data_IF_122055882264
#
_entry.id   IF_122055882264
#
_cell.length_a   1.000
_cell.length_b   1.000
_cell.length_c   1.000
_cell.angle_alpha   90.00
_cell.angle_beta   90.00
_cell.angle_gamma   90.00
#
_symmetry.space_group_name_H-M   'P 1'
#
loop_
_entity.id
_entity.type
_entity.pdbx_description
1 polymer ?
#
# COMPACT_ATOMS: atom_id res chain seq x y z
N UNK A 1 13.18 -4.02 0.40
CA UNK A 1 13.50 -2.76 0.71
C UNK A 1 13.93 -1.50 -0.07
N UNK A 2 13.40 -0.30 -0.52
CA UNK A 2 14.25 0.48 -0.60
C UNK A 2 16.17 0.61 0.00
N UNK A 3 17.06 0.23 0.06
CA UNK A 3 17.87 0.13 0.82
C UNK A 3 18.68 1.53 0.75
N UNK A 4 19.33 2.38 1.89
CA UNK A 4 19.44 3.69 2.14
C UNK A 4 21.06 3.42 1.61
N UNK A 5 21.50 4.03 0.23
CA UNK A 5 22.52 4.06 -0.51
C UNK A 5 23.39 5.24 -0.14
N UNK A 6 24.78 5.24 -0.07
CA UNK A 6 25.43 5.57 0.32
C UNK A 6 26.11 5.98 -1.36
N UNK A 7 26.25 7.24 -1.59
CA UNK A 7 27.12 8.11 -3.06
C UNK A 7 28.49 8.79 -2.62
N UNK A 8 29.32 8.24 -3.33
CA UNK A 8 30.70 8.85 -3.82
C UNK A 8 30.44 10.77 -4.22
N UNK A 9 29.28 10.76 -4.94
CA UNK A 9 29.02 12.60 -4.90
C UNK A 9 27.66 13.06 -5.35
N UNK A 10 27.56 13.76 -4.93
CA UNK A 10 25.90 14.23 -5.17
C UNK A 10 25.15 13.72 -6.35
N UNK A 11 26.02 13.97 -7.39
CA UNK A 11 25.19 13.98 -8.87
C UNK A 11 24.95 12.15 -9.42
N UNK A 12 25.39 10.92 -8.33
CA UNK A 12 25.03 10.13 -8.48
C UNK A 12 24.31 9.52 -7.50
N UNK A 13 23.83 10.05 -6.50
CA UNK A 13 23.26 10.43 -5.79
C UNK A 13 21.23 11.10 -6.33
N UNK A 14 21.56 12.18 -7.27
CA UNK A 14 20.47 12.48 -7.75
C UNK A 14 19.87 11.72 -8.80
N UNK A 15 21.18 11.26 -9.80
CA UNK A 15 20.45 10.37 -10.78
C UNK A 15 20.12 8.88 -10.36
N UNK A 16 20.40 8.10 -9.80
CA UNK A 16 20.11 7.25 -8.93
C UNK A 16 18.22 7.61 -8.20
N UNK A 17 18.34 8.59 -7.45
CA UNK A 17 16.63 8.74 -6.87
C UNK A 17 15.96 9.38 -8.31
N UNK A 18 16.21 10.12 -9.57
CA UNK A 18 15.30 10.39 -10.39
C UNK A 18 15.19 8.68 -11.30
N UNK A 19 16.29 8.12 -11.47
CA UNK A 19 15.77 6.66 -11.69
C UNK A 19 14.92 5.70 -10.80
N UNK A 20 15.10 5.69 -9.60
CA UNK A 20 14.04 5.36 -8.69
C UNK A 20 12.58 6.06 -8.98
N UNK A 21 12.76 7.30 -8.90
CA UNK A 21 11.10 8.05 -9.46
C UNK A 21 10.76 7.81 -11.00
N UNK A 22 11.72 7.75 -12.11
CA UNK A 22 11.19 7.70 -13.37
C UNK A 22 10.74 5.62 -13.29
N UNK A 23 11.38 5.09 -12.62
CA UNK A 23 10.83 3.62 -12.71
C UNK A 23 10.01 3.17 -12.04
N UNK A 24 9.17 3.30 -11.23
CA UNK A 24 8.28 2.87 -10.28
C UNK A 24 7.46 3.68 -10.80
N UNK A 25 5.93 2.60 -11.38
CA UNK A 25 4.67 3.30 -12.13
C UNK A 25 3.75 4.53 -11.13
N UNK A 26 3.58 4.03 -9.78
CA UNK A 26 3.32 4.74 -8.88
C UNK A 26 3.67 6.74 -9.03
N UNK A 27 5.06 6.79 -9.26
CA UNK A 27 5.24 7.99 -10.17
C UNK A 27 5.56 8.36 -11.38
N UNK A 28 5.13 7.38 -12.02
CA UNK A 28 5.12 8.14 -13.55
C UNK A 28 4.07 9.20 -13.86
N UNK A 29 3.05 9.33 -13.42
CA UNK A 29 2.07 10.42 -13.39
C UNK A 29 2.60 12.09 -13.52
N UNK A 30 3.68 11.68 -11.67
CA UNK A 30 4.26 12.86 -12.00
C UNK A 30 5.00 13.69 -13.14
N UNK A 31 5.47 12.92 -14.08
CA UNK A 31 6.51 13.32 -15.48
C UNK A 31 4.94 14.02 -16.05
N UNK A 32 3.58 13.86 -16.07
CA UNK A 32 3.17 14.69 -17.05
C UNK A 32 2.15 16.06 -16.63
N UNK A 33 3.66 16.12 -15.24
CA UNK A 33 3.21 17.71 -14.66
C UNK A 33 4.80 18.80 -15.25
N UNK A 34 4.16 19.65 -15.11
CA UNK A 34 5.31 20.72 -15.66
C UNK A 34 6.59 20.70 -14.95
N UNK A 35 7.86 20.35 -15.01
CA UNK A 35 9.04 19.92 -14.69
C UNK A 35 9.27 20.74 -13.57
N UNK A 36 8.67 22.68 -13.34
CA UNK A 36 9.04 23.30 -13.01
C UNK A 36 7.94 23.48 -11.81
N UNK A 37 6.68 22.92 -11.58
CA UNK A 37 5.94 22.65 -10.95
C UNK A 37 6.24 22.00 -9.42
N UNK A 38 6.79 22.29 -8.98
CA UNK A 38 7.37 21.65 -7.25
C UNK A 38 6.59 21.74 -6.50
N UNK A 39 5.53 22.18 -6.82
CA UNK A 39 4.35 22.42 -5.59
C UNK A 39 3.53 21.32 -6.38
N UNK A 40 2.96 20.44 -7.34
CA UNK A 40 2.18 19.48 -7.97
C UNK A 40 3.26 18.46 -7.98
N UNK A 41 4.11 18.71 -7.98
CA UNK A 41 5.32 17.54 -7.65
C UNK A 41 5.41 17.00 -6.09
N UNK A 42 5.21 18.05 -5.34
CA UNK A 42 5.51 17.76 -3.66
C UNK A 42 3.87 17.12 -3.59
N UNK A 43 3.12 17.61 -3.49
CA UNK A 43 1.76 16.92 -3.30
C UNK A 43 1.35 15.50 -4.12
N UNK A 44 1.75 15.28 -5.05
CA UNK A 44 2.28 14.33 -6.34
C UNK A 44 2.63 12.83 -5.40
N UNK A 45 3.88 13.50 -4.79
CA UNK A 45 4.41 12.59 -4.61
C UNK A 45 4.18 12.20 -2.79
N UNK A 46 3.68 12.62 -2.37
CA UNK A 46 2.64 12.28 -1.33
C UNK A 46 1.77 11.25 -1.25
N UNK A 47 0.58 11.91 -2.35
CA UNK A 47 -0.55 10.84 -2.99
C UNK A 47 0.12 9.81 -3.45
N UNK A 48 1.46 9.85 -4.13
CA UNK A 48 1.89 8.41 -4.41
C UNK A 48 2.42 7.40 -3.70
N UNK A 49 2.51 8.17 -2.26
CA UNK A 49 2.73 7.59 -1.29
C UNK A 49 4.17 7.27 -0.44
N UNK A 50 5.18 8.19 -1.43
CA UNK A 50 6.93 8.46 -1.16
C UNK A 50 7.23 8.76 0.40
N UNK A 51 6.50 9.73 1.03
CA UNK A 51 6.31 9.97 2.61
C UNK A 51 5.26 9.70 3.35
N UNK A 52 5.58 9.07 4.52
CA UNK A 52 3.95 9.02 5.42
C UNK A 52 3.36 10.14 5.95
N UNK A 53 4.38 11.46 5.86
CA UNK A 53 3.97 12.83 6.74
C UNK A 53 3.30 13.25 6.48
N UNK A 54 2.51 13.93 6.80
CA UNK A 54 1.16 14.60 6.30
C UNK A 54 1.35 15.80 6.02
N UNK A 55 2.29 16.39 6.63
CA UNK A 55 2.92 17.79 6.35
C UNK A 55 4.01 17.82 5.28
N UNK A 56 4.30 16.79 4.83
CA UNK A 56 5.40 16.50 3.63
C UNK A 56 5.79 17.32 2.44
N UNK A 57 4.19 17.38 1.83
CA UNK A 57 3.76 18.63 0.57
C UNK A 57 4.81 19.71 1.20
N UNK A 58 3.79 20.27 2.46
CA UNK A 58 3.78 21.54 2.94
C UNK A 58 5.62 21.97 3.19
N UNK A 59 6.27 20.82 3.75
CA UNK A 59 7.69 21.31 4.43
C UNK A 59 8.37 21.14 3.24
N UNK A 60 8.79 20.51 2.10
CA UNK A 60 9.12 20.30 1.08
C UNK A 60 9.26 21.68 0.35
N UNK A 61 8.26 22.41 -0.21
CA UNK A 61 7.63 23.72 -0.56
C UNK A 61 8.27 25.01 0.26
N UNK A 62 8.38 24.77 1.37
CA UNK A 62 8.72 25.61 2.54
C UNK A 62 10.23 25.91 2.29
N UNK A 63 10.81 24.61 1.76
CA UNK A 63 12.06 24.34 1.74
C UNK A 63 12.77 25.19 0.46
N UNK A 64 12.18 25.16 -0.52
CA UNK A 64 12.00 25.34 -1.64
C UNK A 64 11.93 27.00 -2.00
N UNK A 65 11.08 27.43 -1.32
CA UNK A 65 11.08 28.54 -1.24
C UNK A 65 11.42 29.45 -0.43
N UNK A 66 11.93 29.06 1.03
CA UNK A 66 12.62 29.65 1.96
C UNK A 66 14.04 29.78 1.44
N UNK A 67 14.80 28.71 0.51
CA UNK A 67 16.32 29.31 -0.68
C UNK A 67 16.11 29.39 -2.01
N UNK A 68 14.75 29.82 -2.02
CA UNK A 68 14.72 30.67 -3.87
C UNK A 68 15.01 29.07 -4.22
N UNK A 69 15.38 27.57 -4.16
CA UNK A 69 15.44 26.77 -5.10
C UNK A 69 14.92 26.88 -6.55
N UNK A 70 13.52 26.88 -6.55
CA UNK A 70 12.87 27.27 -8.24
C UNK A 70 13.76 28.43 -9.31
N UNK A 71 14.56 29.29 -8.49
CA UNK A 71 14.94 30.13 -9.54
C UNK A 71 16.63 29.37 -10.13
N UNK A 72 16.83 28.73 -9.46
CA UNK A 72 17.59 27.60 -10.25
C UNK A 72 16.90 26.81 -11.39
N UNK A 73 16.12 26.87 -11.68
CA UNK A 73 15.08 25.97 -12.88
C UNK A 73 15.21 27.34 -14.14
N UNK A 74 15.27 28.45 -14.18
CA UNK A 74 15.23 29.56 -14.86
C UNK A 74 16.26 29.34 -16.10
N UNK A 75 15.71 29.35 -17.43
CA UNK A 75 16.59 28.94 -18.61
C UNK A 75 17.45 27.79 -19.00
N UNK A 76 16.67 26.49 -18.03
CA UNK A 76 17.08 24.88 -18.44
C UNK A 76 16.14 24.37 -19.07
N UNK A 77 16.03 23.89 -20.31
CA UNK A 77 15.42 23.70 -21.03
C UNK A 77 14.86 22.20 -20.74
N UNK A 78 13.88 21.53 -20.28
CA UNK A 78 14.01 20.38 -19.78
C UNK A 78 12.90 19.64 -20.57
N UNK A 79 13.88 18.54 -21.69
CA UNK A 79 13.22 17.87 -22.71
C UNK A 79 13.30 16.21 -22.18
N UNK A 80 12.51 16.37 -21.39
CA UNK A 80 12.24 14.64 -20.43
C UNK A 80 11.20 14.46 -21.30
N UNK A 81 11.15 13.19 -21.93
CA UNK A 81 10.00 12.25 -22.20
C UNK A 81 9.15 11.85 -21.22
N UNK A 82 8.22 11.95 -20.72
CA UNK A 82 7.29 11.31 -19.70
C UNK A 82 7.03 10.18 -20.03
N UNK A 83 7.55 8.80 -18.81
CA UNK A 83 7.43 7.68 -19.17
C UNK A 83 6.14 6.92 -19.69
N UNK A 84 5.09 7.73 -19.30
CA UNK A 84 3.54 7.67 -19.81
C UNK A 84 3.20 8.06 -21.43
N UNK A 85 4.08 8.59 -21.89
CA UNK A 85 4.20 8.98 -23.29
C UNK A 85 3.66 7.74 -24.32
N UNK A 86 2.73 7.67 -25.10
CA UNK A 86 2.45 5.90 -25.72
C UNK A 86 1.82 5.51 -24.84
N UNK A 87 1.51 5.58 -23.59
CA UNK A 87 0.19 4.12 -22.90
C UNK A 87 -0.75 4.55 -23.00
N UNK A 88 -1.44 5.47 -23.75
CA UNK A 88 -3.10 5.32 -24.26
C UNK A 88 -4.59 5.52 -23.43
N UNK A 89 -4.91 6.75 -23.62
CA UNK A 89 -6.30 6.69 -23.22
C UNK A 89 -6.90 7.37 -21.67
N UNK A 90 -7.87 8.59 -21.73
CA UNK A 90 -8.88 8.87 -20.22
C UNK A 90 -9.51 7.46 -20.01
N UNK A 91 -9.55 7.30 -18.31
CA UNK A 91 -10.44 6.11 -18.32
C UNK A 91 -10.96 6.90 -17.41
N UNK A 92 -12.80 6.13 -17.62
CA UNK A 92 -13.88 5.91 -16.80
C UNK A 92 -13.40 5.92 -15.36
N UNK A 93 -13.71 7.09 -14.28
CA UNK A 93 -13.76 6.50 -12.87
C UNK A 93 -14.05 5.31 -12.31
N UNK A 94 -15.30 4.60 -13.25
CA UNK A 94 -16.23 3.69 -12.47
C UNK A 94 -16.26 2.22 -13.20
N UNK A 95 -15.37 2.11 -14.22
CA UNK A 95 -15.08 0.97 -14.64
C UNK A 95 -13.24 0.61 -14.60
N UNK A 96 -12.92 1.31 -13.61
CA UNK A 96 -11.72 0.88 -13.61
C UNK A 96 -10.80 -0.32 -13.38
N UNK A 97 -10.87 -1.28 -14.29
CA UNK A 97 -9.99 -2.00 -14.18
C UNK A 97 -8.70 -2.62 -15.30
N UNK A 98 -8.09 -1.98 -15.19
CA UNK A 98 -6.64 -1.95 -15.90
C UNK A 98 -5.87 -2.35 -14.77
N UNK A 99 -5.38 -3.75 -15.60
CA UNK A 99 -4.56 -4.63 -14.69
C UNK A 99 -3.28 -4.47 -15.41
N UNK A 100 -2.84 -3.01 -14.20
CA UNK A 100 -0.94 -2.85 -14.71
C UNK A 100 -0.08 -3.55 -14.66
N UNK A 101 -0.42 -5.50 -14.06
CA UNK A 101 0.63 -5.96 -13.97
C UNK A 101 0.41 -7.10 -14.76
N UNK A 102 1.75 -7.85 -15.04
CA UNK A 102 1.59 -9.03 -15.97
C UNK A 102 0.67 -10.15 -15.53
N UNK A 103 -0.48 -10.50 -15.66
CA UNK A 103 -1.27 -11.66 -15.58
C UNK A 103 -1.38 -11.97 -14.18
N UNK A 104 -1.66 -11.40 -13.50
CA UNK A 104 -1.73 -11.81 -11.61
C UNK A 104 -3.27 -11.34 -11.62
N UNK A 105 -4.22 -12.53 -11.73
CA UNK A 105 -5.44 -12.09 -10.87
C UNK A 105 -5.82 -11.77 -9.55
N UNK A 106 -6.29 -10.17 -9.73
CA UNK A 106 -6.93 -9.61 -8.70
C UNK A 106 -7.93 -10.13 -7.99
N UNK A 107 -8.23 -10.61 -6.67
CA UNK A 107 -9.32 -10.93 -6.11
C UNK A 107 -10.02 -9.40 -5.28
N UNK A 108 -11.21 -9.98 -4.94
CA UNK A 108 -12.19 -9.14 -4.08
C UNK A 108 -12.07 -9.57 -2.63
N UNK A 109 -12.85 -9.45 -1.26
CA UNK A 109 -12.92 -9.57 -0.07
C UNK A 109 -13.06 -8.48 0.74
N UNK A 110 -14.41 -8.18 0.82
CA UNK A 110 -14.99 -7.13 1.81
C UNK A 110 -14.62 -5.91 1.62
N UNK A 111 -14.63 -5.61 -0.22
CA UNK A 111 -14.36 -4.29 -0.70
C UNK A 111 -12.63 -4.05 -0.54
N UNK A 112 -11.97 -4.90 -0.16
CA UNK A 112 -10.24 -5.11 -0.47
C UNK A 112 -10.05 -6.00 -1.24
N UNK A 113 -8.84 -5.10 -2.26
CA UNK A 113 -8.09 -5.73 -2.98
C UNK A 113 -7.17 -6.90 -2.68
N UNK A 114 -7.33 -8.17 -3.06
CA UNK A 114 -6.08 -9.32 -2.62
C UNK A 114 -5.76 -10.07 -3.91
N UNK A 115 -4.29 -10.78 -3.80
CA UNK A 115 -3.41 -11.65 -4.34
C UNK A 115 -3.49 -13.18 -3.56
N UNK A 116 -3.19 -13.83 -4.65
CA UNK A 116 -3.16 -15.21 -4.04
C UNK A 116 -1.55 -15.41 -4.10
N UNK A 117 -0.88 -16.20 -3.18
CA UNK A 117 0.52 -16.42 -3.57
C UNK A 117 1.19 -17.36 -4.25
N UNK A 118 1.60 -17.21 -5.65
CA UNK A 118 2.08 -18.57 -6.50
C UNK A 118 3.20 -18.82 -6.17
N UNK A 119 3.74 -19.89 -6.62
CA UNK A 119 4.96 -20.68 -6.94
C UNK A 119 5.98 -19.62 -7.47
N UNK A 120 7.07 -19.25 -6.58
CA UNK A 120 8.14 -18.52 -6.71
C UNK A 120 7.85 -16.95 -6.07
N UNK A 121 6.76 -16.42 -5.79
CA UNK A 121 6.50 -15.73 -5.15
C UNK A 121 7.39 -15.14 -3.79
N UNK A 122 8.17 -14.33 -3.46
CA UNK A 122 8.57 -13.49 -2.13
C UNK A 122 8.16 -12.44 -2.07
N UNK A 123 8.54 -11.85 -0.82
CA UNK A 123 7.67 -11.10 0.02
C UNK A 123 8.20 -9.73 -0.93
N UNK A 124 9.74 -9.50 -1.14
CA UNK A 124 10.54 -8.65 -2.20
C UNK A 124 10.04 -8.72 -3.55
N UNK A 125 9.93 -9.70 -4.37
CA UNK A 125 9.20 -9.65 -5.51
C UNK A 125 8.04 -9.03 -5.57
N UNK A 126 7.10 -9.42 -4.73
CA UNK A 126 5.85 -9.06 -4.65
C UNK A 126 5.67 -7.39 -4.52
N UNK A 127 6.38 -6.66 -2.88
CA UNK A 127 6.29 -5.42 -3.17
C UNK A 127 6.91 -4.52 -3.66
N UNK A 128 8.03 -5.14 -4.60
CA UNK A 128 8.51 -4.08 -6.13
C UNK A 128 7.49 -4.11 -7.34
N UNK A 129 7.03 -5.48 -7.39
CA UNK A 129 5.85 -5.99 -8.40
C UNK A 129 4.40 -5.25 -8.20
N UNK A 130 3.87 -5.15 -7.39
CA UNK A 130 2.62 -4.50 -6.63
C UNK A 130 3.08 -3.25 -6.17
N UNK A 131 4.00 -2.47 -6.24
CA UNK A 131 4.39 -1.36 -6.35
C UNK A 131 4.08 -0.51 -4.34
N UNK A 132 4.15 -1.56 -3.42
CA UNK A 132 4.29 -1.72 -2.55
C UNK A 132 5.05 -1.22 -1.80
N UNK A 133 5.13 -0.08 -0.57
CA UNK A 133 5.96 -0.39 0.51
C UNK A 133 6.32 -1.96 1.17
N UNK A 134 6.94 -2.20 1.53
CA UNK A 134 7.61 -3.52 2.18
C UNK A 134 6.55 -3.19 3.60
N UNK A 135 6.24 -2.26 3.99
CA UNK A 135 5.92 -1.96 5.76
C UNK A 135 4.12 -2.28 5.45
N UNK A 136 4.05 -1.59 4.23
CA UNK A 136 2.35 -1.17 3.66
C UNK A 136 1.98 -3.00 3.91
N UNK A 137 2.49 -4.42 3.05
CA UNK A 137 2.28 -5.19 2.34
C UNK A 137 2.66 -6.22 3.78
N UNK A 138 2.98 -5.85 4.59
CA UNK A 138 3.20 -6.39 6.15
C UNK A 138 2.18 -5.89 6.95
N UNK A 139 1.54 -4.59 7.20
CA UNK A 139 0.94 -4.05 7.93
C UNK A 139 -0.54 -4.07 7.29
N UNK A 140 -1.04 -4.45 6.33
CA UNK A 140 -2.28 -5.15 5.56
C UNK A 140 -2.56 -6.83 6.12
N UNK A 141 -1.55 -7.30 6.44
CA UNK A 141 -1.81 -8.79 6.12
C UNK A 141 -1.46 -9.10 7.68
N UNK A 142 -1.16 -7.96 8.75
CA UNK A 142 -0.25 -8.25 10.10
C UNK A 142 1.06 -9.26 10.17
N UNK A 143 1.37 -9.66 9.18
CA UNK A 143 2.70 -10.36 9.07
C UNK A 143 3.82 -9.62 9.17
N UNK A 144 5.46 -9.95 9.67
CA UNK A 144 6.76 -9.66 9.85
C UNK A 144 6.76 -9.06 8.19
N UNK A 145 7.72 -7.97 7.87
CA UNK A 145 8.26 -7.97 7.05
C UNK A 145 9.80 -8.73 6.39
N UNK A 146 9.00 -8.97 4.68
CA UNK A 146 10.45 -10.35 4.88
C UNK A 146 9.66 -11.51 5.42
N UNK A 147 8.69 -11.79 5.71
CA UNK A 147 7.89 -13.05 5.94
C UNK A 147 7.95 -13.55 4.99
N UNK A 148 8.63 -15.21 5.43
CA UNK A 148 8.15 -16.36 4.50
C UNK A 148 6.57 -16.63 3.82
N UNK A 149 6.23 -16.46 2.54
CA UNK A 149 5.08 -16.55 2.16
C UNK A 149 4.86 -17.97 1.83
N UNK A 150 3.75 -18.41 1.75
CA UNK A 150 3.32 -19.82 1.76
C UNK A 150 2.87 -19.41 0.08
N UNK A 151 2.61 -20.71 -0.49
CA UNK A 151 2.14 -20.65 -1.76
C UNK A 151 0.47 -21.07 -1.57
N UNK A 152 -0.50 -20.23 -2.52
CA UNK A 152 -1.95 -20.06 -1.90
C UNK A 152 -2.23 -19.12 -0.54
N UNK A 153 -1.34 -18.61 -0.44
CA UNK A 153 -1.48 -17.51 0.72
C UNK A 153 -2.48 -16.52 0.60
N UNK A 154 -3.28 -15.84 0.46
CA UNK A 154 -3.97 -14.43 0.66
C UNK A 154 -3.29 -13.74 1.55
N UNK A 155 -2.98 -12.35 0.18
CA UNK A 155 -2.31 -11.14 1.24
C UNK A 155 -3.39 -10.57 0.00
N UNK A 156 -3.48 -9.69 1.05
CA UNK A 156 -4.42 -8.17 0.58
C UNK A 156 -3.54 -6.61 0.65
N UNK A 157 -3.60 -6.30 -0.72
CA UNK A 157 -2.68 -5.26 -1.27
C UNK A 157 -3.13 -3.70 -0.78
N UNK A 158 -4.05 -3.94 0.20
CA UNK A 158 -4.86 -2.59 0.67
C UNK A 158 -5.46 -3.02 2.17
N UNK A 159 -5.25 -1.78 3.03
CA UNK A 159 -5.34 -1.50 4.49
C UNK A 159 -6.98 -2.37 4.17
N UNK A 160 -6.93 -3.84 5.68
CA UNK A 160 -8.58 -4.28 6.07
C UNK A 160 -9.02 -3.33 6.94
N UNK A 161 -10.18 -3.70 6.16
CA UNK A 161 -11.88 -3.08 6.80
C UNK A 161 -11.52 -3.12 8.66
N UNK A 162 -12.39 -2.06 9.44
CA UNK A 162 -12.87 -2.32 10.84
C UNK A 162 -13.84 -3.31 11.35
N UNK A 163 -14.47 -3.95 10.32
CA UNK A 163 -15.68 -4.65 10.03
C UNK A 163 -16.25 -5.28 8.92
N UNK A 164 -16.86 -6.36 9.16
CA UNK A 164 -16.65 -6.81 7.53
C UNK A 164 -18.09 -6.79 6.98
N UNK A 165 -18.48 -7.40 5.88
CA UNK A 165 -19.14 -6.86 5.14
C UNK A 165 -20.98 -7.50 5.70
N UNK A 166 -22.06 -6.47 5.59
CA UNK A 166 -23.60 -6.24 6.20
C UNK A 166 -24.10 -7.52 6.63
N UNK A 167 -23.84 -8.53 5.54
CA UNK A 167 -24.64 -9.74 5.52
C UNK A 167 -23.21 -10.71 6.76
N UNK A 168 -22.21 -10.20 7.07
CA UNK A 168 -21.33 -10.90 8.17
C UNK A 168 -21.11 -10.66 9.15
N UNK A 169 -22.18 -10.57 10.61
CA UNK A 169 -22.49 -10.13 11.78
C UNK A 169 -21.46 -10.89 12.70
N UNK A 170 -21.62 -12.17 12.45
CA UNK A 170 -21.06 -13.18 12.95
C UNK A 170 -20.40 -14.47 12.42
N UNK A 171 -19.32 -14.97 12.95
CA UNK A 171 -18.58 -15.74 12.81
C UNK A 171 -18.62 -17.13 14.37
N UNK A 172 -18.90 -18.40 13.45
CA UNK A 172 -18.94 -19.74 14.51
C UNK A 172 -17.09 -20.15 14.10
N UNK A 173 -16.27 -20.31 15.54
CA UNK A 173 -15.22 -20.22 15.40
C UNK A 173 -15.24 -22.07 15.34
N UNK A 174 -13.99 -22.52 14.29
CA UNK A 174 -13.69 -23.79 13.99
C UNK A 174 -12.86 -24.12 15.11
N UNK A 175 -12.37 -25.72 15.06
CA UNK A 175 -12.11 -26.00 15.77
C UNK A 175 -10.16 -26.08 15.32
N UNK A 176 -9.60 -25.21 16.34
CA UNK A 176 -8.48 -24.61 15.79
C UNK A 176 -8.21 -24.13 15.35
N UNK A 177 -8.76 -22.93 14.58
CA UNK A 177 -9.45 -21.85 14.13
C UNK A 177 -8.38 -20.56 14.64
N UNK A 178 -7.53 -19.79 14.42
CA UNK A 178 -7.20 -18.75 14.79
C UNK A 178 -8.07 -17.34 14.49
N UNK A 179 -7.99 -16.61 15.76
CA UNK A 179 -8.14 -14.80 14.86
C UNK A 179 -7.66 -14.54 13.45
N UNK A 180 -6.58 -14.71 13.15
CA UNK A 180 -5.48 -14.47 12.16
C UNK A 180 -6.58 -15.23 11.16
N UNK A 181 -6.96 -16.29 11.21
CA UNK A 181 -7.74 -16.73 10.01
C UNK A 181 -8.82 -16.10 9.65
N UNK A 182 -9.77 -15.85 10.90
CA UNK A 182 -10.90 -15.32 10.57
C UNK A 182 -10.80 -13.50 10.48
N UNK A 183 -9.66 -13.40 10.61
CA UNK A 183 -9.32 -11.77 10.10
C UNK A 183 -9.06 -12.15 9.22
N UNK A 184 -8.49 -12.80 8.36
CA UNK A 184 -7.99 -12.83 6.97
C UNK A 184 -9.69 -13.50 5.90
N UNK A 185 -10.13 -14.26 6.56
CA UNK A 185 -11.52 -14.72 5.89
C UNK A 185 -12.42 -13.44 6.08
N UNK A 186 -12.92 -12.70 6.60
CA UNK A 186 -13.95 -11.52 6.57
C UNK A 186 -12.95 -10.43 6.17
N UNK A 187 -11.44 -10.67 5.68
CA UNK A 187 -10.66 -9.29 5.84
C UNK A 187 -11.16 -8.02 6.79
N UNK A 188 -11.19 -8.56 7.75
CA UNK A 188 -11.08 -7.55 9.20
C UNK A 188 -9.98 -7.30 9.86
N UNK A 189 -9.33 -6.76 10.10
CA UNK A 189 -8.06 -6.18 10.68
C UNK A 189 -7.80 -6.85 12.22
N UNK A 190 -7.22 -7.74 12.96
CA UNK A 190 -6.84 -8.03 14.16
C UNK A 190 -7.01 -7.59 15.19
N UNK A 191 -6.46 -5.93 15.29
CA UNK A 191 -7.13 -5.70 16.61
C UNK A 191 -8.61 -5.04 16.49
N UNK A 192 -9.09 -4.88 15.79
CA UNK A 192 -10.70 -4.38 15.62
C UNK A 192 -11.59 -5.69 16.12
N UNK A 193 -11.10 -7.16 15.30
CA UNK A 193 -11.59 -7.97 15.50
C UNK A 193 -11.69 -8.87 17.25
N UNK A 194 -10.35 -8.24 17.90
CA UNK A 194 -10.17 -8.82 19.22
C UNK A 194 -10.71 -7.78 20.01
N UNK A 195 -10.79 -5.95 19.80
CA UNK A 195 -11.06 -5.25 20.91
C UNK A 195 -12.75 -5.48 20.15
N UNK A 196 -13.05 -5.95 19.43
CA UNK A 196 -14.88 -6.03 19.51
C UNK A 196 -15.47 -7.08 20.22
N UNK A 197 -14.53 -8.39 20.33
CA UNK A 197 -15.14 -9.38 20.76
C UNK A 197 -14.74 -9.83 22.43
N UNK A 198 -14.19 -8.59 22.83
CA UNK A 198 -13.22 -8.70 23.87
C UNK A 198 -12.36 -9.33 24.50
N UNK A 199 -11.12 -9.96 23.67
CA UNK A 199 -10.47 -11.26 23.60
C UNK A 199 -9.14 -10.52 23.69
N UNK A 200 -8.23 -11.05 24.81
CA UNK A 200 -6.95 -10.23 24.88
C UNK A 200 -5.72 -11.04 23.48
N UNK A 201 -4.93 -9.64 23.55
CA UNK A 201 -4.77 -10.09 21.90
C UNK A 201 -3.20 -10.85 21.73
N UNK A 202 -3.80 -12.08 20.75
CA UNK A 202 -2.47 -13.41 21.55
C UNK A 202 -3.92 -14.90 21.41
N UNK A 203 -4.59 -14.48 22.16
CA UNK A 203 -5.80 -15.37 22.67
C UNK A 203 -6.37 -15.91 21.28
N UNK A 204 -6.70 -16.82 21.30
CA UNK A 204 -7.63 -18.02 20.09
C UNK A 204 -8.89 -18.43 20.76
N UNK A 205 -9.77 -18.79 19.45
CA UNK A 205 -11.19 -18.84 20.04
C UNK A 205 -11.07 -19.80 20.57
N UNK A 206 -12.16 -20.53 21.30
CA UNK A 206 -12.55 -21.88 21.18
C UNK A 206 -14.00 -22.55 20.12
N UNK A 207 -13.16 -23.26 20.16
CA UNK A 207 -14.26 -24.59 18.85
C UNK A 207 -15.98 -24.12 19.63
N UNK A 208 -16.70 -23.29 18.44
CA UNK A 208 -18.53 -23.40 18.93
C UNK A 208 -18.51 -21.15 19.48
N UNK A 209 -17.18 -20.67 19.61
CA UNK A 209 -17.05 -19.83 20.48
C UNK A 209 -17.77 -18.65 18.91
N UNK A 210 -18.89 -17.87 19.64
CA UNK A 210 -19.51 -16.62 18.84
C UNK A 210 -18.62 -15.96 18.49
N UNK A 211 -17.91 -15.27 17.62
CA UNK A 211 -17.00 -14.07 16.98
C UNK A 211 -17.52 -12.97 16.49
N UNK A 212 -18.06 -12.12 17.06
CA UNK A 212 -18.54 -11.01 15.97
C UNK A 212 -17.72 -10.44 15.02
N UNK A 213 -17.95 -10.12 13.90
CA UNK A 213 -17.71 -9.49 13.06
C UNK A 213 -17.97 -8.21 12.72
N UNK A 214 -18.97 -7.67 13.51
CA UNK A 214 -19.70 -6.64 13.64
C UNK A 214 -20.69 -6.10 14.98
N UNK A 215 -21.00 -4.99 15.55
CA UNK A 215 -21.15 -4.70 16.60
C UNK A 215 -20.27 -4.85 17.43
N UNK A 216 -20.51 -5.29 19.16
CA UNK A 216 -19.89 -5.47 19.77
C UNK A 216 -20.53 -6.48 20.65
N UNK A 217 -19.08 -7.60 21.06
CA UNK A 217 -19.85 -8.69 22.11
C UNK A 217 -20.30 -8.11 22.99
N UNK A 218 -21.36 -8.79 23.49
CA UNK A 218 -21.86 -8.35 25.22
C UNK A 218 -21.27 -8.55 25.70
N UNK A 219 -21.45 -7.92 27.04
CA UNK A 219 -20.59 -8.13 28.83
C UNK A 219 -21.08 -9.57 28.51
N UNK A 220 -20.48 -10.04 29.36
CA UNK A 220 -20.42 -11.33 30.31
C UNK A 220 -21.16 -10.73 31.65
N UNK A 221 -22.83 -10.76 31.99
CA UNK A 221 -23.26 -11.11 32.92
C UNK A 221 -22.39 -11.09 34.59
#
# INVERSE_FOLDING_TARGET
>A
GECFRKYRTPEKSFQDHSEFLRGARRYAFLFDLDPTDYKGWAYGLKKAGYATDPQYPKKLIRIIEEHKLYALDSGVEISIESPTKGMGEEIDPENFSIDIFNQRKLYMKNRIKYIVVQSGDTYENLTRDLELMPWQLANYNEIERGAKLKEGQELFIQPKRRKAEINHQLHIAEEGETMYDISQMYGVRLKWLYRRNRIEQGDEPVAGEKIYLRGKRPKSE
#
